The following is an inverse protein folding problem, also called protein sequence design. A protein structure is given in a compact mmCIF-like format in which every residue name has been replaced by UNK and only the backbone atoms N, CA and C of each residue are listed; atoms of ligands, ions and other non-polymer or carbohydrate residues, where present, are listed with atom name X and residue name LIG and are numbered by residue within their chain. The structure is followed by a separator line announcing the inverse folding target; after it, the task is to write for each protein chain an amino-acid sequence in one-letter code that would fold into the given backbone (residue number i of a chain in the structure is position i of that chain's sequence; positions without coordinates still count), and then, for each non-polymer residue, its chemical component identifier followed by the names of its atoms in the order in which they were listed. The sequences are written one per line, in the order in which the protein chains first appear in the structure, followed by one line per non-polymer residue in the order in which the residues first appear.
data_IF_372553966602
#
_entry.id   IF_372553966602
#
_cell.length_a   1.000
_cell.length_b   1.000
_cell.length_c   1.000
_cell.angle_alpha   90.00
_cell.angle_beta   90.00
_cell.angle_gamma   90.00
#
_symmetry.space_group_name_H-M   'P 1'
#
loop_
_entity.id
_entity.type
_entity.pdbx_description
1 polymer ?
#
# COMPACT_ATOMS: atom_id res chain seq x y z
N UNK A 1 -11.28 8.03 -3.55
CA UNK A 1 -11.13 6.59 -3.56
C UNK A 1 -11.69 6.11 -2.33
N UNK A 2 -12.45 5.13 -2.30
CA UNK A 2 -13.46 4.38 -1.77
C UNK A 2 -12.15 3.37 -0.94
N UNK A 3 -12.67 3.06 -0.09
CA UNK A 3 -11.89 1.98 1.43
C UNK A 3 -11.60 0.51 0.90
N UNK A 4 -13.00 0.39 0.12
CA UNK A 4 -12.80 -1.37 -0.46
C UNK A 4 -11.80 -1.24 -1.63
N UNK A 5 -11.77 -0.31 -2.70
CA UNK A 5 -11.10 0.01 -3.86
C UNK A 5 -9.95 0.08 -3.16
N UNK A 6 -8.77 0.71 -2.09
CA UNK A 6 -7.84 0.89 -1.87
C UNK A 6 -7.45 -0.38 -0.95
N UNK A 7 -8.24 -1.18 -0.79
CA UNK A 7 -7.67 -2.13 0.35
C UNK A 7 -7.79 -3.66 -0.89
N UNK A 8 -8.53 -3.30 -2.46
CA UNK A 8 -8.54 -4.30 -3.07
C UNK A 8 -6.84 -4.29 -3.68
N UNK A 9 -6.48 -3.09 -3.92
CA UNK A 9 -5.61 -2.60 -4.67
C UNK A 9 -4.47 -2.92 -3.92
N UNK A 10 -4.47 -2.72 -2.46
CA UNK A 10 -3.51 -3.05 -1.78
C UNK A 10 -3.07 -5.41 -1.59
N UNK A 11 -4.52 -5.56 -1.62
CA UNK A 11 -4.49 -7.47 -1.63
C UNK A 11 -3.55 -7.58 -3.07
N UNK A 12 -4.10 -6.92 -4.33
CA UNK A 12 -3.74 -7.27 -5.34
C UNK A 12 -1.74 -7.15 -5.51
N UNK A 13 -1.39 -5.83 -4.59
CA UNK A 13 -0.18 -5.32 -4.84
C UNK A 13 0.83 -6.88 -3.60
N UNK A 14 0.03 -6.78 -2.95
CA UNK A 14 0.20 -7.91 -2.14
C UNK A 14 0.86 -9.08 -2.27
N UNK A 15 -0.18 -9.77 -2.83
CA UNK A 15 -0.06 -11.15 -3.80
C UNK A 15 0.92 -10.96 -4.92
N UNK A 16 1.05 -9.84 -5.77
CA UNK A 16 2.14 -9.67 -6.42
C UNK A 16 3.88 -9.70 -5.94
N UNK A 17 3.83 -8.71 -4.32
CA UNK A 17 5.10 -9.01 -3.85
C UNK A 17 5.28 -10.27 -3.23
N UNK A 18 4.41 -11.30 -2.86
CA UNK A 18 4.71 -12.21 -1.75
C UNK A 18 5.59 -13.26 -2.79
N UNK A 19 5.84 -13.91 -3.75
CA UNK A 19 6.67 -14.25 -4.96
C UNK A 19 7.94 -13.95 -4.50
N UNK A 20 8.50 -12.73 -4.77
CA UNK A 20 9.49 -11.80 -4.78
C UNK A 20 10.25 -11.51 -3.30
N UNK A 21 9.32 -11.58 -2.33
CA UNK A 21 9.98 -12.00 -0.84
C UNK A 21 10.29 -13.26 -0.73
N UNK A 22 9.36 -14.33 -1.31
CA UNK A 22 9.50 -15.97 -1.03
C UNK A 22 11.11 -16.05 -1.55
N UNK A 23 11.40 -15.08 -2.72
CA UNK A 23 12.57 -15.65 -3.53
C UNK A 23 13.78 -14.76 -3.19
N UNK A 24 13.59 -13.89 -1.59
CA UNK A 24 14.54 -13.03 -1.22
C UNK A 24 14.90 -11.69 -1.84
N UNK A 25 14.02 -11.17 -3.00
CA UNK A 25 13.76 -10.00 -3.76
C UNK A 25 13.24 -9.08 -3.16
N UNK A 26 14.00 -7.81 -3.04
CA UNK A 26 13.21 -6.98 -2.70
C UNK A 26 13.09 -5.54 -3.35
N UNK A 27 12.04 -4.67 -3.55
CA UNK A 27 11.87 -3.92 -4.56
C UNK A 27 12.38 -2.96 -4.18
N UNK A 28 12.30 -1.88 -3.20
CA UNK A 28 13.01 -0.96 -2.10
C UNK A 28 12.77 0.55 -2.94
N UNK A 29 12.22 0.59 -4.25
CA UNK A 29 11.12 1.59 -4.52
C UNK A 29 9.68 1.35 -4.75
N UNK A 30 9.16 1.19 -3.76
CA UNK A 30 7.75 0.91 -4.31
C UNK A 30 6.92 2.33 -3.47
N UNK A 31 6.57 2.88 -4.70
CA UNK A 31 5.55 4.49 -4.68
C UNK A 31 4.62 4.11 -6.17
N UNK A 32 3.58 5.05 -5.78
CA UNK A 32 2.78 5.16 -7.00
C UNK A 32 2.75 5.05 -8.73
N UNK A 33 4.14 5.56 -8.68
CA UNK A 33 5.01 5.36 -10.18
C UNK A 33 5.58 4.00 -10.37
N UNK A 34 5.60 2.93 -9.49
CA UNK A 34 6.01 1.68 -9.80
C UNK A 34 4.90 0.80 -9.58
N UNK A 35 3.61 1.04 -9.41
CA UNK A 35 2.70 0.19 -9.12
C UNK A 35 1.75 1.20 -9.93
N UNK A 36 1.33 0.15 -11.16
CA UNK A 36 0.71 -0.08 -12.64
C UNK A 36 -0.62 -0.32 -11.95
N UNK A 37 -1.97 0.63 -12.78
CA UNK A 37 -3.06 -0.04 -12.72
C UNK A 37 -3.73 -0.30 -14.43
N UNK A 38 -3.72 -1.74 -14.89
CA UNK A 38 -4.48 -1.70 -15.79
C UNK A 38 -6.28 -1.67 -15.98
N UNK A 39 -6.58 -1.49 -16.65
CA UNK A 39 -8.01 -0.58 -16.98
C UNK A 39 -8.66 -2.00 -16.93
N UNK A 40 -8.26 -2.96 -16.55
CA UNK A 40 -9.14 -4.28 -16.02
C UNK A 40 -8.89 -4.15 -14.79
N UNK A 41 -8.65 -3.45 -14.02
CA UNK A 41 -8.21 -3.18 -12.51
C UNK A 41 -6.96 -3.45 -12.17
N UNK A 42 -6.28 -4.43 -12.40
CA UNK A 42 -5.20 -5.32 -12.35
C UNK A 42 -3.76 -3.96 -12.10
N UNK A 43 -3.22 -5.17 -10.76
CA UNK A 43 -2.20 -4.58 -10.44
C UNK A 43 -0.67 -5.40 -11.51
N UNK A 44 0.06 -4.46 -11.81
CA UNK A 44 1.55 -4.56 -12.22
C UNK A 44 2.33 -3.54 -11.27
N UNK A 45 3.77 -4.41 -10.84
CA UNK A 45 4.75 -4.45 -10.02
C UNK A 45 5.94 -3.88 -11.12
N UNK A 46 6.33 -2.61 -10.93
CA UNK A 46 7.59 -2.55 -12.04
C UNK A 46 8.57 -1.64 -11.46
N UNK A 47 9.81 -2.15 -12.17
CA UNK A 47 10.83 -1.15 -11.28
C UNK A 47 11.79 -2.01 -9.89
N UNK A 48 11.70 -2.88 -9.90
CA UNK A 48 12.56 -3.42 -8.95
C UNK A 48 14.03 -2.79 -8.71
N UNK A 49 14.04 -2.24 -7.52
CA UNK A 49 15.15 -1.07 -7.42
C UNK A 49 16.84 -1.66 -7.31
N UNK A 50 17.03 -2.97 -8.11
CA UNK A 50 18.05 -3.83 -8.56
C UNK A 50 19.05 -2.77 -9.42
N UNK A 51 18.64 -1.60 -10.10
CA UNK A 51 19.71 -0.38 -10.62
C UNK A 51 20.44 0.08 -9.93
N UNK A 52 19.46 0.65 -7.97
CA UNK A 52 20.02 1.32 -7.04
C UNK A 52 20.84 0.68 -6.69
N UNK A 53 22.24 1.28 -7.38
CA UNK A 53 23.79 1.00 -6.36
C UNK A 53 23.74 1.03 -4.90
N UNK A 54 24.23 0.12 -3.87
CA UNK A 54 24.27 0.55 -2.70
C UNK A 54 25.22 1.52 -2.19
N UNK A 55 25.74 1.95 -3.12
CA UNK A 55 27.29 3.33 -2.69
C UNK A 55 26.39 4.51 -3.16
N UNK A 56 25.99 4.93 -2.23
CA UNK A 56 26.17 6.70 -1.68
C UNK A 56 25.78 7.56 -2.88
N UNK A 57 25.58 7.60 -3.65
CA UNK A 57 25.10 8.65 -4.73
C UNK A 57 23.48 8.71 -4.85
N UNK A 58 23.26 9.26 -3.87
CA UNK A 58 21.63 10.24 -4.15
C UNK A 58 21.92 11.22 -5.59
N UNK A 59 21.02 10.13 -6.31
CA UNK A 59 21.22 10.40 -8.04
C UNK A 59 20.09 12.06 -7.38
N UNK A 60 20.86 12.85 -7.95
CA UNK A 60 20.40 14.14 -7.38
C UNK A 60 19.06 14.79 -7.86
N UNK A 61 18.67 15.54 -7.08
CA UNK A 61 17.75 17.01 -7.59
C UNK A 61 16.85 16.64 -8.67
N UNK A 62 15.73 15.80 -8.67
CA UNK A 62 14.86 16.30 -9.21
C UNK A 62 13.81 16.90 -8.57
N UNK A 63 12.94 17.69 -8.78
CA UNK A 63 11.78 17.91 -7.78
C UNK A 63 10.64 16.44 -8.01
N UNK A 64 10.97 15.47 -8.74
CA UNK A 64 10.40 13.97 -8.46
C UNK A 64 10.95 13.13 -6.94
N UNK A 65 12.30 13.44 -7.03
CA UNK A 65 12.84 12.99 -6.14
C UNK A 65 13.32 13.57 -4.66
N UNK A 66 12.80 14.10 -4.37
CA UNK A 66 11.85 14.80 -3.15
C UNK A 66 10.53 13.83 -2.63
N UNK A 67 9.65 13.32 -3.72
CA UNK A 67 8.40 12.59 -3.45
C UNK A 67 8.62 11.18 -3.33
N UNK A 68 9.93 10.46 -3.95
CA UNK A 68 9.88 9.02 -3.42
C UNK A 68 10.57 8.71 -2.13
N UNK A 69 11.34 9.63 -0.86
CA UNK A 69 11.32 9.17 0.08
C UNK A 69 10.59 9.26 0.86
N UNK A 70 9.70 9.68 0.73
CA UNK A 70 7.96 9.81 1.77
C UNK A 70 7.82 8.38 1.68
N UNK A 71 8.44 7.55 0.96
CA UNK A 71 7.12 6.13 0.98
C UNK A 71 8.67 5.04 1.38
N UNK A 72 9.88 5.68 1.82
CA UNK A 72 11.10 4.83 2.08
C UNK A 72 11.03 4.18 3.86
N UNK A 73 11.01 3.60 3.77
CA UNK A 73 11.15 3.08 4.73
C UNK A 73 12.70 3.63 6.08
N UNK A 74 12.72 3.98 7.14
CA UNK A 74 13.18 4.57 7.99
C UNK A 74 15.23 3.82 8.25
N UNK A 75 14.87 3.00 8.21
CA UNK A 75 16.14 2.04 7.93
C UNK A 75 16.57 2.30 6.66
N UNK A 76 15.97 1.52 5.89
CA UNK A 76 16.69 2.07 4.35
C UNK A 76 17.36 3.29 3.68
N UNK A 77 16.44 4.78 4.86
CA UNK A 77 17.27 6.30 4.16
C UNK A 77 18.23 6.07 5.14
N UNK A 78 18.59 5.41 6.20
CA UNK A 78 20.24 5.06 7.05
C UNK A 78 20.76 4.63 6.62
N UNK A 79 20.61 3.55 5.80
CA UNK A 79 21.52 2.59 4.92
C UNK A 79 20.74 1.25 4.49
N UNK A 80 21.56 1.61 3.09
CA UNK A 80 20.80 0.37 2.15
C UNK A 80 21.53 -1.01 2.11
N UNK A 81 22.32 -1.24 2.68
CA UNK A 81 23.14 -2.51 3.29
C UNK A 81 22.46 -3.81 3.68
N UNK A 82 21.27 -3.69 5.02
CA UNK A 82 20.57 -4.65 5.77
C UNK A 82 19.12 -3.77 5.53
N UNK A 83 18.93 -3.67 4.42
CA UNK A 83 17.30 -4.03 3.74
C UNK A 83 16.53 -5.11 3.43
N UNK A 84 15.57 -5.38 4.30
CA UNK A 84 14.67 -6.93 4.18
C UNK A 84 13.49 -6.59 3.98
N UNK A 85 12.51 -7.10 3.75
CA UNK A 85 11.32 -7.49 3.16
C UNK A 85 10.38 -6.37 3.97
N UNK A 86 10.44 -5.85 5.10
CA UNK A 86 9.90 -5.02 6.11
C UNK A 86 10.12 -3.87 5.67
N UNK A 87 10.97 -3.34 4.42
CA UNK A 87 11.14 -2.01 4.27
C UNK A 87 10.24 -1.25 2.93
N UNK A 88 9.61 -2.96 2.22
CA UNK A 88 8.72 -3.26 0.98
C UNK A 88 7.34 -3.15 1.64
N UNK A 89 7.17 -3.61 3.17
CA UNK A 89 5.55 -3.76 3.84
C UNK A 89 5.91 -2.35 4.55
N UNK A 90 6.68 -1.30 4.88
CA UNK A 90 6.21 0.16 5.20
C UNK A 90 6.13 0.96 4.14
N UNK A 91 6.97 0.58 2.91
CA UNK A 91 6.29 1.57 1.62
C UNK A 91 5.19 1.69 1.04
N UNK A 92 4.54 -0.07 1.49
CA UNK A 92 2.95 -0.16 1.17
C UNK A 92 2.26 0.16 2.29
N UNK A 93 2.19 0.28 3.21
CA UNK A 93 1.49 0.45 4.57
C UNK A 93 1.60 2.32 3.97
N UNK A 94 2.49 2.77 4.16
CA UNK A 94 2.18 4.35 2.99
C UNK A 94 1.76 4.63 2.11
N UNK A 95 1.91 4.03 0.82
CA UNK A 95 0.99 3.55 -0.76
C UNK A 95 -0.51 3.78 0.14
N UNK A 96 -0.38 3.06 0.89
CA UNK A 96 -2.13 2.51 1.40
C UNK A 96 -3.10 3.41 2.15
N UNK A 97 -2.00 4.26 3.10
CA UNK A 97 -2.33 5.40 3.63
C UNK A 97 -2.96 6.46 2.88
N UNK A 98 -1.92 6.73 1.78
CA UNK A 98 -2.12 8.03 0.80
C UNK A 98 -3.64 7.38 -0.15
N UNK A 99 -3.47 6.58 -0.36
CA UNK A 99 -4.65 5.56 -1.09
C UNK A 99 -6.20 5.94 0.09
N UNK A 100 -5.96 6.03 0.90
CA UNK A 100 -6.79 6.45 1.91
C UNK A 100 -7.38 7.56 1.93
N UNK A 101 -6.26 8.65 2.15
CA UNK A 101 -6.51 9.92 3.26
C UNK A 101 -6.15 10.74 1.81
N UNK A 102 -5.78 10.63 0.58
CA UNK A 102 -5.23 11.57 -0.01
C UNK A 102 -4.41 12.04 0.10
N UNK A 103 -3.33 11.69 1.30
CA UNK A 103 -2.57 12.40 1.76
C UNK A 103 -1.35 11.89 2.31
N UNK A 104 -0.10 12.37 2.11
CA UNK A 104 1.14 11.25 2.39
C UNK A 104 1.08 11.50 4.21
N UNK A 105 1.99 10.35 4.70
CA UNK A 105 1.41 10.43 6.17
C UNK A 105 2.70 12.00 6.81
N UNK A 106 2.60 12.88 7.34
CA UNK A 106 3.19 13.72 7.84
C UNK A 106 4.14 14.09 9.10
N UNK A 107 3.10 12.62 10.00
CA UNK A 107 3.74 12.54 11.56
C UNK A 107 4.09 10.99 11.24
N UNK A 108 4.76 10.53 12.41
CA UNK A 108 5.15 9.13 13.23
C UNK A 108 4.18 8.94 13.36
N UNK A 109 2.87 9.31 14.03
CA UNK A 109 1.30 8.97 14.50
C UNK A 109 0.26 9.19 13.97
N UNK A 110 0.56 9.46 12.61
CA UNK A 110 -0.69 9.87 11.44
C UNK A 110 -1.47 8.89 11.70
N UNK A 111 -2.83 8.82 12.56
CA UNK A 111 -3.81 7.96 12.16
C UNK A 111 -4.66 7.75 10.72
N UNK A 112 -4.72 6.60 10.09
CA UNK A 112 -5.86 7.04 8.63
C UNK A 112 -7.54 6.88 9.31
N UNK A 113 -7.87 6.93 11.00
CA UNK A 113 -9.10 6.79 11.00
C UNK A 113 -9.05 8.32 11.09
N UNK A 114 -8.07 9.57 11.39
CA UNK A 114 -8.56 10.54 11.78
C UNK A 114 -9.11 10.80 9.91
N UNK A 115 -9.09 10.76 9.21
CA UNK A 115 -9.06 11.21 7.50
C UNK A 115 -10.07 10.31 6.92
N UNK A 116 -10.08 8.82 7.41
CA UNK A 116 -11.02 7.46 6.71
C UNK A 116 -11.87 7.22 7.74
N UNK A 117 -13.08 7.35 8.49
CA UNK A 117 -13.22 6.51 9.98
C UNK A 117 -13.97 5.39 9.15
N UNK A 118 -14.54 5.27 8.29
CA UNK A 118 -14.64 3.84 7.65
C UNK A 118 -13.85 2.80 7.42
N UNK A 119 -12.31 3.15 7.70
CA UNK A 119 -11.51 2.00 7.72
C UNK A 119 -11.75 1.07 8.95
N UNK A 120 -12.36 1.53 9.82
CA UNK A 120 -12.64 1.19 11.09
C UNK A 120 -11.56 0.88 11.74
N UNK A 121 -11.36 -0.10 13.06
CA UNK A 121 -10.39 -0.18 13.79
C UNK A 121 -9.60 -1.38 13.80
N UNK A 122 -10.03 -2.47 12.94
CA UNK A 122 -9.42 -3.37 13.02
C UNK A 122 -8.67 -3.54 11.73
N UNK A 123 -8.95 -2.59 10.50
CA UNK A 123 -8.16 -2.51 9.61
C UNK A 123 -7.02 -1.12 9.75
N UNK A 124 -7.39 -0.33 10.42
CA UNK A 124 -6.61 0.54 10.59
C UNK A 124 -5.39 0.46 11.42
N UNK A 125 -5.63 -0.69 12.67
CA UNK A 125 -4.43 -1.27 13.32
C UNK A 125 -3.65 -2.16 12.39
N UNK A 126 -4.23 -3.09 11.48
CA UNK A 126 -3.18 -3.72 10.35
C UNK A 126 -2.37 -2.56 9.76
N UNK A 127 -2.58 -1.63 8.71
CA UNK A 127 -2.03 -0.37 8.42
C UNK A 127 -0.88 0.60 9.65
N UNK A 128 -1.08 0.37 10.82
CA UNK A 128 -0.23 1.42 11.76
C UNK A 128 0.84 0.27 11.58
N UNK A 129 0.62 -1.45 12.09
CA UNK A 129 0.95 -1.84 12.11
C UNK A 129 2.71 -2.00 11.40
N UNK A 130 1.88 -1.93 9.77
CA UNK A 130 3.03 -2.35 8.80
C UNK A 130 3.79 -0.74 8.58
N UNK A 131 3.21 -0.01 8.95
CA UNK A 131 3.56 1.10 8.92
C UNK A 131 4.73 2.00 10.48
N UNK A 132 4.95 0.91 11.20
CA UNK A 132 5.66 0.89 12.78
C UNK A 132 7.56 1.33 11.87
N UNK A 133 7.80 2.68 13.10
CA UNK A 133 8.86 2.65 12.68
C UNK A 133 9.67 1.64 13.77
N UNK A 134 9.55 0.82 14.61
CA UNK A 134 10.57 -0.18 14.44
C UNK A 134 9.91 -1.02 13.98
N UNK A 135 11.14 -1.81 12.97
CA UNK A 135 11.19 -2.88 11.68
C UNK A 135 11.03 -3.68 11.98
N UNK A 136 11.33 -4.34 13.68
CA UNK A 136 10.73 -5.35 14.37
C UNK A 136 9.40 -5.60 14.56
N UNK A 137 8.14 -4.68 14.66
CA UNK A 137 7.27 -4.42 15.34
C UNK A 137 6.91 -4.57 13.56
N UNK A 138 6.85 -4.42 12.35
CA UNK A 138 6.00 -4.97 11.14
C UNK A 138 5.60 -6.31 11.23
N UNK A 139 4.92 -6.58 10.09
CA UNK A 139 5.11 -7.88 9.39
C UNK A 139 6.34 -8.39 8.59
N UNK A 140 6.80 -9.49 8.62
CA UNK A 140 8.19 -10.17 8.34
C UNK A 140 7.83 -9.76 6.75
N UNK A 141 6.85 -10.60 5.66
CA UNK A 141 7.18 -10.17 4.41
C UNK A 141 5.31 -9.74 3.85
N UNK A 142 5.05 -9.61 2.78
CA UNK A 142 3.93 -9.04 1.86
C UNK A 142 3.04 -10.49 2.34
N UNK A 143 3.47 -11.76 2.22
CA UNK A 143 2.20 -12.55 2.35
C UNK A 143 1.40 -12.73 3.94
N UNK A 144 2.58 -12.45 5.24
CA UNK A 144 2.26 -12.18 6.29
C UNK A 144 1.10 -11.17 6.05
N UNK A 145 1.80 -9.72 6.24
CA UNK A 145 0.34 -8.67 5.48
C UNK A 145 -0.69 -9.16 5.38
N UNK A 146 -0.73 -9.69 4.01
CA UNK A 146 -1.67 -10.33 3.03
C UNK A 146 -2.92 -10.82 4.12
N UNK A 147 -2.22 -11.73 4.70
CA UNK A 147 -3.13 -12.97 5.42
C UNK A 147 -3.65 -12.22 6.55
N UNK A 148 -2.67 -11.01 7.42
CA UNK A 148 -3.46 -10.32 8.95
C UNK A 148 -4.53 -9.57 8.27
N UNK A 149 -4.49 -8.39 6.75
CA UNK A 149 -4.93 -8.10 6.29
C UNK A 149 -6.73 -8.90 5.85
N UNK A 150 -6.61 -10.09 5.14
CA UNK A 150 -7.34 -10.54 4.85
C UNK A 150 -8.49 -10.87 6.36
N UNK A 151 -7.78 -11.71 7.34
CA UNK A 151 -8.46 -11.88 8.68
C UNK A 151 -9.15 -10.66 9.27
N UNK A 152 -9.01 -9.58 9.00
CA UNK A 152 -9.02 -8.07 9.48
C UNK A 152 -10.13 -7.59 8.49
N UNK A 153 -10.47 -7.56 7.59
CA UNK A 153 -11.51 -7.58 6.07
C UNK A 153 -12.68 -8.47 6.70
N UNK A 154 -12.40 -9.54 7.20
CA UNK A 154 -13.43 -10.65 7.02
C UNK A 154 -14.22 -10.27 8.88
N UNK A 155 -13.43 -9.93 9.56
CA UNK A 155 -14.12 -9.70 11.22
C UNK A 155 -14.56 -8.70 10.85
N UNK A 156 -14.04 -7.00 9.93
CA UNK A 156 -14.94 -5.59 9.97
C UNK A 156 -16.26 -6.38 9.56
N UNK A 157 -16.14 -7.20 8.27
CA UNK A 157 -17.56 -7.12 7.99
C UNK A 157 -18.36 -8.12 8.99
N UNK A 158 -17.97 -9.23 9.50
CA UNK A 158 -18.83 -9.75 10.34
C UNK A 158 -19.49 -8.40 11.46
N UNK A 159 -19.06 -7.85 12.26
CA UNK A 159 -19.04 -6.79 12.97
C UNK A 159 -20.33 -5.71 12.37
N UNK A 160 -20.29 -5.37 10.70
CA UNK A 160 -21.19 -4.49 10.23
C UNK A 160 -22.42 -5.67 10.10
N UNK A 161 -21.80 -6.61 9.63
CA UNK A 161 -23.46 -7.42 9.69
C UNK A 161 -24.31 -7.76 10.65
N UNK A 162 -23.60 -7.94 11.70
CA UNK A 162 -24.53 -8.19 13.16
C UNK A 162 -24.81 -7.29 13.50
N UNK A 163 -24.46 -5.82 13.12
CA UNK A 163 -25.06 -4.84 13.32
C UNK A 163 -26.25 -4.01 12.22
N UNK A 164 -26.45 -5.03 11.29
CA UNK A 164 -27.05 -4.36 9.82
C UNK A 164 -28.39 -5.34 9.64
N UNK A 165 -28.60 -5.94 10.74
CA UNK A 165 -30.25 -6.89 10.92
C UNK A 165 -31.63 -6.09 10.39
N UNK A 166 -31.34 -4.83 9.32
CA UNK A 166 -32.91 -4.71 8.63
C UNK A 166 -32.72 -4.02 7.28
N UNK A 167 -33.61 -4.77 6.55
CA UNK A 167 -33.94 -4.43 5.07
C UNK A 167 -32.81 -4.62 4.08
N UNK A 168 -32.80 -5.97 3.01
CA UNK A 168 -33.61 -5.55 1.89
C UNK A 168 -32.82 -5.39 0.19
N UNK A 169 -33.11 -5.98 -0.52
CA UNK A 169 -31.97 -6.93 -2.16
C UNK A 169 -31.74 -5.67 -3.09
N UNK A 170 -31.04 -6.31 -3.81
CA UNK A 170 -30.54 -6.63 -5.59
C UNK A 170 -29.99 -5.63 -6.54
N UNK A 171 -29.82 -5.84 -7.43
CA UNK A 171 -28.22 -5.42 -7.99
C UNK A 171 -28.23 -5.24 -9.37
N UNK A 172 -27.16 -4.92 -10.02
CA UNK A 172 -26.97 -4.60 -11.24
C UNK A 172 -26.30 -3.00 -11.86
N UNK A 173 -25.17 -3.25 -12.73
CA UNK A 173 -24.70 -3.84 -13.80
C UNK A 173 -23.30 -3.29 -14.45
N UNK A 174 -21.94 -3.79 -15.03
CA UNK A 174 -20.66 -3.49 -15.66
C UNK A 174 -20.83 -3.19 -16.53
N UNK A 175 -19.66 -1.87 -17.20
CA UNK A 175 -19.94 -1.68 -18.62
C UNK A 175 -17.81 -2.01 -18.57
N UNK A 176 -17.87 -1.94 -19.69
CA UNK A 176 -16.52 -2.94 -20.23
C UNK A 176 -15.93 -1.39 -21.53
N UNK A 177 -14.51 -1.61 -21.61
CA UNK A 177 -14.01 -0.59 -22.49
C UNK A 177 -12.49 -0.72 -22.21
N UNK A 178 -11.59 -0.51 -23.81
CA UNK A 178 -10.21 -0.95 -24.07
C UNK A 178 -8.73 -0.26 -23.39
N UNK A 179 -7.48 -1.14 -23.66
CA UNK A 179 -6.54 -0.90 -22.54
C UNK A 179 -5.40 0.38 -22.93
N UNK A 180 -5.24 0.60 -21.23
CA UNK A 180 -4.11 1.44 -21.48
C UNK A 180 -3.71 1.70 -20.30
N UNK A 181 -2.48 1.30 -19.80
CA UNK A 181 -2.07 0.98 -18.27
C UNK A 181 -1.85 1.92 -17.79
N UNK A 182 -1.95 3.10 -16.66
CA UNK A 182 -1.86 4.12 -16.08
C UNK A 182 -1.01 3.92 -14.60
N UNK A 183 0.13 4.47 -14.04
CA UNK A 183 0.51 4.72 -13.15
C UNK A 183 -0.43 5.23 -11.76
N UNK A 184 -0.76 4.37 -11.17
CA UNK A 184 -1.10 5.00 -9.67
C UNK A 184 -1.43 6.08 -9.03
N UNK A 185 -0.15 6.61 -8.77
CA UNK A 185 -0.26 8.23 -9.33
C UNK A 185 -1.14 9.30 -10.08
N UNK A 186 -1.39 8.85 -10.95
CA UNK A 186 -2.68 9.33 -11.33
C UNK A 186 -3.71 9.48 -10.81
N UNK A 187 -4.26 8.45 -10.74
CA UNK A 187 -5.32 7.94 -9.76
C UNK A 187 -5.37 9.09 -8.37
N UNK A 188 -4.37 8.65 -7.90
CA UNK A 188 -4.63 9.86 -6.04
C UNK A 188 -5.17 10.92 -6.18
N UNK A 189 -4.36 11.41 -7.02
CA UNK A 189 -4.12 13.29 -7.85
C UNK A 189 -5.82 13.51 -8.21
N UNK A 190 -6.34 12.80 -8.50
CA UNK A 190 -7.81 13.40 -9.42
C UNK A 190 -8.77 13.34 -8.12
N UNK A 191 -8.57 13.43 -7.19
CA UNK A 191 -10.11 13.18 -6.16
C UNK A 191 -9.77 14.57 -4.88
N UNK A 192 -9.27 15.84 -5.53
CA UNK A 192 -9.13 16.94 -4.88
C UNK A 192 -9.56 18.03 -5.99
#
# INVERSE_FOLDING_TARGET
MTVDRALDLLEQTLNGMAPAHKARLIHRDIKPANILLTERGEIRIADFGIAKAPDGQHSAVSQLGIGSRNYMAPEQRESTKHVDARADVYSLAVLTYQMLTGKLPTRRYADPNDHCAALGSALNRVILKARSVNKCGRFQDAAEFNAVLKSARLQQQQSDSDTQTYTDVSPATTSTISPRLQPLAQLIDRHC
#
